data_IF_017539763388
#
_entry.id   IF_017539763388
#
_cell.length_a   1.000
_cell.length_b   1.000
_cell.length_c   1.000
_cell.angle_alpha   90.00
_cell.angle_beta   90.00
_cell.angle_gamma   90.00
#
_symmetry.space_group_name_H-M   'P 1'
#
loop_
_entity.id
_entity.type
_entity.pdbx_description
1 polymer ?
#
# COMPACT_ATOMS: atom_id res chain seq x y z
N UNK A 1 4.17 14.92 5.41
CA UNK A 1 3.99 15.22 6.82
C UNK A 1 5.84 15.40 7.05
N UNK A 2 6.33 14.64 6.24
CA UNK A 2 7.96 14.91 6.28
C UNK A 2 8.90 14.97 4.81
N UNK A 3 10.03 15.41 4.69
CA UNK A 3 10.83 15.61 3.51
C UNK A 3 11.58 14.28 3.20
N UNK A 4 11.52 14.58 1.94
CA UNK A 4 12.80 12.91 1.38
C UNK A 4 14.07 13.42 1.11
N UNK A 5 15.27 13.44 2.06
CA UNK A 5 16.41 14.27 1.35
C UNK A 5 17.41 12.71 0.62
N UNK A 6 18.54 13.16 -0.33
CA UNK A 6 19.40 12.19 -0.55
C UNK A 6 20.28 12.58 0.21
N UNK A 7 21.06 11.65 0.73
CA UNK A 7 21.88 11.71 1.93
C UNK A 7 22.90 10.75 1.62
N UNK A 8 24.43 11.13 2.03
CA UNK A 8 25.73 10.36 1.74
C UNK A 8 26.30 10.14 3.46
N UNK A 9 26.79 8.99 3.24
CA UNK A 9 27.80 8.42 4.52
C UNK A 9 29.16 9.06 4.20
N UNK A 10 29.82 9.16 4.66
CA UNK A 10 31.90 9.27 4.68
C UNK A 10 32.77 8.42 3.68
N UNK A 11 31.44 7.26 3.36
CA UNK A 11 32.47 6.57 1.60
C UNK A 11 31.19 6.69 0.66
N UNK A 12 30.44 7.95 0.93
CA UNK A 12 29.83 8.15 -0.39
C UNK A 12 29.01 7.47 -0.66
N UNK A 13 28.08 6.49 -0.26
CA UNK A 13 27.00 5.81 0.00
C UNK A 13 25.76 6.41 -0.29
N UNK A 14 24.84 6.25 -0.97
CA UNK A 14 23.68 7.19 -0.98
C UNK A 14 22.06 6.46 0.29
N UNK A 15 22.12 7.51 1.14
CA UNK A 15 20.81 6.90 1.63
C UNK A 15 19.08 7.62 1.45
N UNK A 16 18.18 7.36 1.54
CA UNK A 16 17.18 8.16 1.70
C UNK A 16 16.96 8.58 3.06
N UNK A 17 16.98 9.95 3.63
CA UNK A 17 17.03 10.49 4.90
C UNK A 17 15.63 10.94 4.95
N UNK A 18 14.61 10.45 5.03
CA UNK A 18 13.33 11.14 5.84
C UNK A 18 13.17 12.35 6.71
N UNK A 19 13.00 13.24 6.75
CA UNK A 19 12.64 13.91 8.10
C UNK A 19 11.43 14.56 8.26
N UNK A 20 11.06 14.52 9.45
CA UNK A 20 9.42 15.34 10.12
C UNK A 20 10.01 16.83 9.67
N UNK A 21 8.98 16.95 9.41
CA UNK A 21 9.28 18.93 9.17
C UNK A 21 8.76 19.62 10.47
N UNK A 22 9.57 20.78 10.78
CA UNK A 22 9.57 21.08 12.08
C UNK A 22 7.96 22.00 12.36
N UNK A 23 6.99 21.88 11.33
CA UNK A 23 5.50 22.48 12.08
C UNK A 23 4.97 21.33 12.90
N UNK A 24 5.20 20.37 12.50
CA UNK A 24 5.11 18.52 13.34
C UNK A 24 5.55 18.43 14.97
N UNK A 25 6.79 19.62 15.10
CA UNK A 25 7.71 19.19 16.30
C UNK A 25 7.02 19.43 17.74
N UNK A 26 5.29 19.62 17.58
CA UNK A 26 4.73 19.50 18.81
C UNK A 26 3.58 19.06 18.45
N UNK A 27 3.46 18.81 17.71
CA UNK A 27 2.30 17.83 17.57
C UNK A 27 2.46 16.30 17.87
N UNK A 28 2.50 15.59 18.80
CA UNK A 28 2.20 14.50 19.25
C UNK A 28 1.95 13.43 18.77
N UNK A 29 0.69 13.61 18.11
CA UNK A 29 -0.17 12.67 17.38
C UNK A 29 0.80 12.25 15.90
N UNK A 30 1.26 13.26 15.20
CA UNK A 30 2.24 12.78 14.11
C UNK A 30 3.48 12.65 14.05
N UNK A 31 3.93 12.75 15.20
CA UNK A 31 5.19 12.48 15.95
C UNK A 31 4.93 10.16 16.61
N UNK A 32 4.05 9.97 17.24
CA UNK A 32 3.83 8.95 17.66
C UNK A 32 3.57 8.14 16.16
N UNK A 33 2.97 8.76 15.10
CA UNK A 33 2.74 8.12 13.85
C UNK A 33 4.06 7.74 13.11
N UNK A 34 4.66 8.69 12.63
CA UNK A 34 6.08 8.76 12.36
C UNK A 34 6.78 8.06 12.83
N UNK A 35 7.22 7.83 14.20
CA UNK A 35 7.86 6.89 15.26
C UNK A 35 7.52 5.66 15.05
N UNK A 36 6.46 5.16 15.30
CA UNK A 36 5.63 3.57 15.03
C UNK A 36 6.16 3.24 13.33
N UNK A 37 5.88 4.20 12.43
CA UNK A 37 6.76 3.69 11.21
C UNK A 37 7.97 3.20 11.17
N UNK A 38 8.68 4.17 11.94
CA UNK A 38 10.24 3.86 12.01
C UNK A 38 10.27 2.34 12.96
N UNK A 39 9.68 2.18 13.88
CA UNK A 39 9.49 1.02 14.36
C UNK A 39 8.83 0.01 13.69
N UNK A 40 7.90 -0.46 13.11
CA UNK A 40 7.53 -1.28 11.90
C UNK A 40 8.54 -1.40 11.22
N UNK A 41 9.16 -0.55 10.32
CA UNK A 41 10.17 -1.13 9.69
C UNK A 41 11.20 -1.53 9.63
N UNK A 42 12.00 -1.28 11.26
CA UNK A 42 12.90 -1.79 12.15
C UNK A 42 12.79 -3.40 12.46
N UNK A 43 11.27 -3.68 12.56
CA UNK A 43 10.87 -4.84 13.26
C UNK A 43 10.85 -5.78 12.33
N UNK A 44 10.15 -5.65 11.16
CA UNK A 44 10.00 -6.49 9.74
C UNK A 44 11.44 -7.05 9.44
N UNK A 45 11.77 -7.88 9.12
CA UNK A 45 12.98 -8.83 8.78
C UNK A 45 13.18 -8.14 6.99
N UNK A 46 14.58 -7.57 7.01
CA UNK A 46 14.93 -7.26 5.82
C UNK A 46 13.79 -8.30 4.11
N UNK A 47 13.02 -7.25 3.49
CA UNK A 47 12.81 -8.23 2.05
C UNK A 47 12.94 -7.40 0.86
N UNK A 48 13.35 -7.55 -0.31
CA UNK A 48 13.37 -7.30 -1.74
C UNK A 48 12.21 -6.37 -2.48
N UNK A 49 11.09 -6.60 -1.62
CA UNK A 49 9.73 -5.68 -1.55
C UNK A 49 9.56 -4.61 -0.87
N UNK A 50 10.14 -4.38 0.44
CA UNK A 50 9.98 -3.20 1.32
C UNK A 50 11.27 -2.73 1.52
N UNK A 51 11.16 -1.32 1.35
CA UNK A 51 12.51 -0.66 1.43
C UNK A 51 12.96 -0.93 2.74
N UNK A 52 14.83 -0.80 2.48
CA UNK A 52 15.31 -1.38 3.41
C UNK A 52 15.43 -0.80 4.63
N UNK A 53 15.43 -0.70 6.02
CA UNK A 53 15.38 0.04 6.96
C UNK A 53 17.86 0.11 7.27
N UNK A 54 17.58 1.42 7.91
CA UNK A 54 19.01 1.76 7.97
C UNK A 54 19.34 2.12 9.23
N UNK A 55 18.50 3.18 9.69
CA UNK A 55 18.64 3.78 11.55
C UNK A 55 17.55 4.88 11.45
N UNK A 56 16.59 5.10 12.90
CA UNK A 56 15.81 6.29 12.84
C UNK A 56 16.51 6.57 14.46
N UNK A 57 15.94 7.94 14.81
CA UNK A 57 16.54 9.01 16.08
C UNK A 57 15.79 10.21 16.30
N UNK A 58 16.36 10.72 16.83
CA UNK A 58 15.90 12.42 16.62
C UNK A 58 16.92 13.19 16.78
N UNK A 59 17.18 14.23 15.67
CA UNK A 59 17.93 15.47 16.05
C UNK A 59 17.35 16.49 16.32
N UNK A 60 17.92 17.60 17.24
CA UNK A 60 17.09 18.31 17.78
C UNK A 60 15.83 18.50 17.69
N UNK A 61 15.33 17.21 18.41
CA UNK A 61 13.69 16.87 18.80
C UNK A 61 12.86 16.61 17.94
N UNK A 62 13.68 16.85 16.28
CA UNK A 62 12.89 15.88 14.95
C UNK A 62 13.44 14.96 14.98
N UNK A 63 12.18 14.11 14.65
CA UNK A 63 12.56 12.85 14.38
C UNK A 63 13.04 12.54 13.03
N UNK A 64 13.77 11.49 12.49
CA UNK A 64 14.36 11.37 11.10
C UNK A 64 14.38 9.41 10.87
N UNK A 65 14.10 9.64 9.82
CA UNK A 65 14.45 7.73 9.36
C UNK A 65 15.45 7.84 8.22
N UNK A 66 16.05 6.86 8.66
CA UNK A 66 17.21 6.78 6.95
C UNK A 66 17.30 5.15 6.82
N UNK A 67 16.75 5.08 5.21
CA UNK A 67 16.84 3.77 4.53
C UNK A 67 17.45 3.71 3.76
N UNK A 68 17.66 2.39 2.84
CA UNK A 68 18.21 2.53 1.45
C UNK A 68 17.38 3.84 0.62
N UNK A 69 18.34 4.21 -0.28
CA UNK A 69 18.86 4.98 -1.79
C UNK A 69 17.89 3.74 -2.59
N UNK A 70 17.13 4.06 -3.07
CA UNK A 70 16.39 3.11 -4.38
C UNK A 70 16.33 4.14 -5.19
N UNK A 71 16.87 4.51 -6.63
CA UNK A 71 16.84 4.68 -8.03
C UNK A 71 15.47 4.71 -8.15
N UNK A 72 14.15 5.37 -8.16
CA UNK A 72 12.79 4.38 -8.37
C UNK A 72 11.98 5.92 -8.25
N UNK A 73 10.83 5.60 -8.92
CA UNK A 73 9.42 6.83 -8.63
C UNK A 73 8.22 5.96 -8.74
N UNK A 74 7.42 6.79 -7.75
CA UNK A 74 6.37 5.97 -7.35
C UNK A 74 5.48 5.55 -8.45
N UNK A 75 4.44 4.35 -8.01
CA UNK A 75 3.76 4.22 -9.39
C UNK A 75 2.74 5.18 -9.78
N UNK A 76 2.47 5.86 -8.95
CA UNK A 76 1.40 6.53 -9.03
C UNK A 76 1.87 7.66 -10.70
N UNK A 77 2.85 7.93 -10.55
CA UNK A 77 3.42 8.96 -11.30
C UNK A 77 3.36 8.40 -12.59
N UNK A 78 4.44 6.94 -12.41
CA UNK A 78 4.34 5.92 -13.65
C UNK A 78 3.08 5.82 -14.45
N UNK A 79 1.90 5.60 -13.48
CA UNK A 79 0.27 5.47 -14.37
C UNK A 79 0.07 6.85 -14.34
N UNK A 80 -0.12 7.93 -14.13
CA UNK A 80 -0.48 9.21 -14.35
C UNK A 80 0.44 9.36 -15.75
N UNK A 81 1.45 8.89 -16.47
CA UNK A 81 1.81 9.44 -17.62
C UNK A 81 1.94 8.34 -18.47
N UNK A 82 0.88 7.13 -18.32
CA UNK A 82 1.18 5.75 -18.80
C UNK A 82 2.48 5.25 -19.33
N UNK A 83 3.31 5.10 -18.11
CA UNK A 83 4.68 4.78 -18.29
C UNK A 83 4.66 3.70 -18.81
N UNK A 84 5.82 3.10 -20.02
CA UNK A 84 6.49 2.10 -20.54
C UNK A 84 6.59 0.98 -19.36
N UNK A 85 7.49 1.40 -18.55
CA UNK A 85 8.26 0.05 -17.71
C UNK A 85 6.56 -0.37 -16.86
N UNK A 86 5.63 0.76 -16.64
CA UNK A 86 4.56 -0.07 -15.92
C UNK A 86 3.91 -1.02 -17.13
N UNK A 87 3.72 -0.59 -18.23
CA UNK A 87 2.93 -1.90 -19.29
C UNK A 87 3.42 -3.05 -19.10
N UNK A 88 5.22 -2.81 -19.58
CA UNK A 88 5.61 -3.83 -19.76
C UNK A 88 5.99 -5.06 -18.59
N UNK A 89 5.85 -4.79 -17.57
CA UNK A 89 6.23 -5.55 -16.49
C UNK A 89 5.14 -5.14 -15.21
N UNK A 90 3.91 -4.73 -16.13
CA UNK A 90 2.26 -4.79 -15.18
C UNK A 90 2.15 -6.25 -14.41
N UNK A 91 2.36 -7.53 -14.61
CA UNK A 91 2.36 -8.93 -13.69
C UNK A 91 3.56 -8.79 -12.95
N UNK A 92 4.62 -8.22 -12.92
CA UNK A 92 5.51 -8.76 -12.30
C UNK A 92 5.41 -7.49 -11.03
N UNK A 93 5.11 -6.20 -11.35
CA UNK A 93 4.31 -5.35 -9.94
C UNK A 93 3.42 -5.70 -9.06
N UNK A 94 2.39 -6.12 -10.26
CA UNK A 94 1.01 -6.89 -9.36
C UNK A 94 1.57 -8.07 -8.42
N UNK A 95 2.38 -8.68 -8.72
CA UNK A 95 2.57 -9.74 -8.46
C UNK A 95 3.73 -9.35 -6.95
N UNK A 96 4.91 -8.49 -6.95
CA UNK A 96 5.59 -7.82 -5.99
C UNK A 96 4.64 -6.94 -4.89
N UNK A 97 3.68 -6.19 -5.50
CA UNK A 97 2.77 -5.55 -4.25
C UNK A 97 2.19 -6.81 -3.76
N UNK A 98 1.75 -7.81 -4.06
CA UNK A 98 0.75 -8.71 -3.38
C UNK A 98 1.90 -9.35 -2.40
N UNK A 99 3.06 -9.48 -2.69
CA UNK A 99 4.21 -10.04 -1.98
C UNK A 99 4.95 -9.29 -1.03
N UNK A 100 4.80 -7.60 -1.39
CA UNK A 100 5.51 -6.94 0.11
C UNK A 100 4.16 -6.92 0.96
N UNK A 101 2.74 -6.80 0.84
CA UNK A 101 1.82 -7.13 1.79
C UNK A 101 2.02 -8.15 2.71
N UNK A 102 2.10 -9.54 1.78
CA UNK A 102 2.17 -10.54 2.16
C UNK A 102 3.24 -10.91 3.18
N UNK A 103 4.66 -10.42 3.42
CA UNK A 103 5.21 -10.00 3.94
C UNK A 103 4.98 -9.53 5.34
N UNK A 104 4.63 -8.24 5.06
CA UNK A 104 4.27 -7.31 6.17
C UNK A 104 3.35 -8.69 7.12
N UNK A 105 2.53 -8.75 6.60
CA UNK A 105 0.85 -10.28 7.47
C UNK A 105 2.17 -11.01 8.03
N UNK A 106 2.93 -11.54 7.27
CA UNK A 106 3.55 -12.76 8.00
C UNK A 106 4.53 -12.68 9.14
N UNK A 107 4.85 -11.28 9.01
CA UNK A 107 5.45 -10.12 10.10
C UNK A 107 4.84 -9.58 11.27
N UNK A 108 3.36 -9.92 11.29
CA UNK A 108 2.21 -9.47 12.16
C UNK A 108 1.85 -8.05 12.24
N UNK A 109 1.60 -7.48 10.59
CA UNK A 109 1.75 -6.23 10.25
C UNK A 109 0.73 -6.17 9.38
N UNK A 110 -0.38 -5.27 9.56
CA UNK A 110 -1.11 -4.66 8.40
C UNK A 110 -0.45 -3.14 8.18
N UNK A 111 -0.81 -2.82 6.52
CA UNK A 111 -0.23 -1.53 6.61
C UNK A 111 -1.12 -0.29 6.39
N UNK A 112 -2.38 -0.41 6.53
CA UNK A 112 -3.43 0.27 6.52
C UNK A 112 -3.83 1.70 5.46
N UNK A 113 -2.70 2.26 4.55
CA UNK A 113 -2.46 3.21 3.57
C UNK A 113 -1.76 2.48 2.15
N UNK A 114 -2.32 1.24 1.92
CA UNK A 114 -1.72 0.79 0.57
C UNK A 114 -2.26 1.64 -0.50
N UNK A 115 -1.47 2.08 -1.40
CA UNK A 115 -1.77 2.60 -2.45
C UNK A 115 -0.95 2.70 -3.55
N UNK A 116 -1.04 3.08 -4.73
CA UNK A 116 0.02 3.67 -5.72
C UNK A 116 1.51 4.45 -5.08
N UNK A 117 1.14 5.60 -4.51
CA UNK A 117 1.74 6.94 -4.14
C UNK A 117 2.70 5.61 -3.22
N UNK A 118 2.75 4.87 -2.38
CA UNK A 118 3.41 3.96 -1.57
C UNK A 118 4.33 2.82 -2.39
N UNK A 119 4.09 2.58 -3.27
CA UNK A 119 4.71 1.34 -4.07
C UNK A 119 5.92 2.52 -4.50
N UNK A 120 7.04 2.04 -4.76
CA UNK A 120 7.95 2.81 -5.58
C UNK A 120 8.50 1.28 -6.41
N UNK A 121 8.74 1.62 -7.87
CA UNK A 121 9.03 0.90 -9.02
C UNK A 121 10.64 1.40 -9.23
N UNK A 122 11.31 0.60 -9.74
CA UNK A 122 13.17 0.79 -10.11
C UNK A 122 13.15 0.50 -11.37
N UNK A 123 13.75 0.88 -12.27
CA UNK A 123 14.12 1.13 -13.56
C UNK A 123 14.27 -0.53 -14.09
N UNK A 124 14.26 -1.17 -13.25
CA UNK A 124 14.19 -2.97 -14.10
C UNK A 124 12.92 -3.44 -13.43
N UNK A 125 11.76 -2.79 -13.37
CA UNK A 125 10.59 -3.14 -12.90
C UNK A 125 10.07 -3.78 -11.22
N UNK A 126 11.52 -3.81 -10.43
CA UNK A 126 10.78 -4.43 -9.46
C UNK A 126 10.73 -3.12 -8.42
N UNK A 127 9.50 -3.65 -7.42
CA UNK A 127 8.66 -2.92 -6.22
C UNK A 127 9.64 -2.60 -4.74
N UNK A 128 9.58 -1.46 -4.18
CA UNK A 128 9.45 -1.47 -2.94
C UNK A 128 8.28 -0.91 -2.32
N UNK A 129 7.90 -1.43 -1.16
CA UNK A 129 7.04 -0.93 -0.51
C UNK A 129 7.20 0.31 0.93
N UNK A 130 6.65 1.42 0.46
CA UNK A 130 7.49 2.56 1.66
C UNK A 130 5.87 3.00 2.44
N UNK A 131 6.59 3.74 3.34
CA UNK A 131 5.48 4.69 4.22
C UNK A 131 4.49 3.87 5.48
N UNK A 132 5.37 3.34 6.69
CA UNK A 132 4.15 2.32 7.49
C UNK A 132 3.66 3.50 8.41
N UNK A 133 3.91 4.87 8.28
CA UNK A 133 3.64 5.49 9.19
C UNK A 133 1.58 5.13 9.98
N UNK A 134 1.03 4.67 9.40
CA UNK A 134 -0.41 3.73 9.68
C UNK A 134 -0.41 2.74 10.09
N UNK A 135 0.89 1.82 9.59
CA UNK A 135 0.79 0.69 10.13
C UNK A 135 0.17 -0.29 11.72
N UNK A 136 0.02 -0.98 11.75
CA UNK A 136 -0.60 -1.80 12.52
C UNK A 136 -0.18 -3.14 13.33
N UNK A 137 0.08 -3.63 14.09
CA UNK A 137 0.45 -4.77 14.48
C UNK A 137 -1.26 -5.74 14.43
N UNK A 138 -1.36 -7.07 13.39
CA UNK A 138 -2.56 -7.98 13.55
C UNK A 138 -2.56 -8.41 14.66
N UNK A 139 -3.51 -8.36 15.00
CA UNK A 139 -4.72 -9.02 16.50
C UNK A 139 -5.28 -9.95 16.10
N UNK A 140 -5.27 -11.10 16.75
CA UNK A 140 -6.24 -12.33 16.91
C UNK A 140 -8.01 -11.85 16.83
N UNK A 141 -8.21 -10.70 17.39
CA UNK A 141 -9.40 -9.71 17.31
C UNK A 141 -9.21 -8.50 16.33
N UNK A 142 -10.44 -8.35 16.05
CA UNK A 142 -10.37 -6.88 14.99
C UNK A 142 -9.83 -5.67 15.79
N UNK A 143 -9.30 -5.14 15.53
CA UNK A 143 -8.32 -3.68 16.11
C UNK A 143 -9.82 -2.38 15.93
N UNK A 144 -10.29 -1.96 16.43
CA UNK A 144 -10.83 -0.41 16.58
C UNK A 144 -9.66 0.58 16.17
N UNK A 145 -9.69 1.49 15.59
CA UNK A 145 -9.30 3.01 15.58
C UNK A 145 -10.11 3.73 16.16
N UNK A 146 -9.35 4.90 16.74
CA UNK A 146 -9.98 6.11 16.92
C UNK A 146 -10.64 6.95 16.36
N UNK A 147 -9.76 7.01 15.20
CA UNK A 147 -9.67 7.41 13.76
C UNK A 147 -9.26 6.81 12.64
N UNK A 148 -9.91 6.71 11.69
CA UNK A 148 -9.12 5.36 10.43
C UNK A 148 -8.78 6.63 9.26
N UNK A 149 -6.99 7.12 9.70
CA UNK A 149 -6.30 7.84 8.33
C UNK A 149 -5.91 6.97 7.70
N UNK A 150 -5.76 7.71 6.78
CA UNK A 150 -5.33 6.78 4.94
C UNK A 150 -6.36 7.61 3.82
N UNK A 151 -5.80 7.07 3.42
CA UNK A 151 -6.57 7.27 1.72
C UNK A 151 -7.74 6.90 0.98
N UNK A 152 -9.16 7.95 1.33
CA UNK A 152 -10.55 7.35 1.16
C UNK A 152 -10.62 6.21 0.14
N UNK A 153 -10.29 6.73 -1.37
CA UNK A 153 -10.22 6.05 -2.79
C UNK A 153 -9.78 4.34 -2.26
N UNK A 154 -8.55 4.17 -1.63
CA UNK A 154 -7.98 3.06 -1.44
C UNK A 154 -8.67 2.13 0.01
N UNK A 155 -9.35 2.79 0.86
CA UNK A 155 -9.90 2.61 2.31
C UNK A 155 -10.93 1.37 2.09
N UNK A 156 -11.33 0.19 2.72
CA UNK A 156 -11.78 -0.53 2.24
C UNK A 156 -13.30 -0.46 3.28
N UNK A 157 -14.72 -0.80 2.93
CA UNK A 157 -15.96 -0.35 3.52
C UNK A 157 -16.36 -0.02 5.02
N UNK A 158 -14.73 -1.22 5.61
CA UNK A 158 -15.04 -1.34 7.00
C UNK A 158 -14.53 -0.59 7.92
N UNK A 159 -13.45 0.18 7.22
CA UNK A 159 -12.22 1.45 7.60
C UNK A 159 -13.38 2.68 7.42
N UNK A 160 -13.64 2.92 6.47
CA UNK A 160 -14.62 3.76 6.02
C UNK A 160 -15.79 4.31 7.32
N UNK A 161 -16.70 3.44 7.41
CA UNK A 161 -17.68 3.36 8.45
C UNK A 161 -17.20 3.04 10.23
N UNK A 162 -15.31 2.99 10.24
CA UNK A 162 -15.35 3.10 11.62
C UNK A 162 -15.43 1.76 12.35
N UNK A 163 -16.05 0.40 11.29
CA UNK A 163 -15.88 -0.68 12.44
C UNK A 163 -14.31 -0.89 12.84
N UNK A 164 -14.16 -2.67 13.29
CA UNK A 164 -13.31 -3.22 13.86
C UNK A 164 -12.59 -3.74 12.71
N UNK A 165 -11.03 -3.82 12.41
CA UNK A 165 -10.29 -3.27 11.33
C UNK A 165 -9.46 -5.47 11.37
N UNK A 166 -9.46 -6.03 10.27
CA UNK A 166 -8.72 -6.90 9.99
C UNK A 166 -7.34 -6.66 8.98
N UNK A 167 -6.78 -7.38 8.68
CA UNK A 167 -5.35 -7.21 7.58
C UNK A 167 -6.04 -7.46 6.30
N UNK A 168 -7.37 -7.82 6.17
CA UNK A 168 -8.33 -8.03 4.93
C UNK A 168 -8.48 -6.49 4.49
N UNK A 169 -8.07 -5.78 5.19
CA UNK A 169 -8.53 -4.07 4.47
C UNK A 169 -7.56 -3.66 3.41
N UNK A 170 -5.74 -4.77 3.97
CA UNK A 170 -5.54 -4.64 3.04
C UNK A 170 -5.09 -4.94 1.76
N UNK A 171 -5.77 -6.54 1.77
CA UNK A 171 -6.25 -7.18 0.61
C UNK A 171 -7.18 -6.43 -0.31
N UNK A 172 -8.63 -5.81 0.87
CA UNK A 172 -9.50 -4.60 -0.52
C UNK A 172 -8.44 -3.70 -0.87
N UNK A 173 -7.25 -2.60 -0.17
CA UNK A 173 -6.40 -1.72 -0.67
C UNK A 173 -5.82 -2.41 -1.88
N UNK A 174 -4.99 -3.28 -1.81
CA UNK A 174 -4.62 -4.19 -3.13
C UNK A 174 -5.29 -4.22 -4.43
N UNK A 175 -6.91 -4.78 -4.02
CA UNK A 175 -7.73 -4.94 -5.25
C UNK A 175 -8.43 -3.61 -5.92
N UNK A 176 -8.51 -2.38 -5.15
CA UNK A 176 -8.35 -1.02 -5.68
C UNK A 176 -7.04 -0.93 -6.15
N UNK A 177 -6.05 -0.90 -6.13
CA UNK A 177 -4.78 -0.57 -6.94
C UNK A 177 -4.84 -1.10 -8.00
N UNK A 178 -5.24 -2.40 -8.09
CA UNK A 178 -4.72 -3.62 -8.84
C UNK A 178 -6.27 -3.28 -10.40
N UNK A 179 -7.14 -2.76 -9.64
CA UNK A 179 -8.12 -2.46 -10.56
C UNK A 179 -7.92 -0.93 -11.46
N UNK A 180 -7.61 0.21 -10.52
CA UNK A 180 -6.97 1.11 -11.16
C UNK A 180 -5.74 0.82 -12.12
N UNK A 181 -5.20 -0.23 -11.53
CA UNK A 181 -3.46 -0.07 -12.87
C UNK A 181 -4.16 -0.88 -13.75
N UNK A 182 -5.18 -1.80 -14.18
CA UNK A 182 -5.13 -2.46 -15.11
C UNK A 182 -6.85 -2.16 -16.12
N UNK A 183 -7.09 -1.15 -15.30
CA UNK A 183 -8.59 -0.25 -16.28
C UNK A 183 -8.35 1.31 -16.25
N UNK A 184 -7.63 1.46 -16.11
CA UNK A 184 -6.95 3.11 -16.14
C UNK A 184 -8.45 4.31 -15.49
N UNK A 185 -9.16 3.14 -14.12
CA UNK A 185 -10.19 3.96 -13.88
C UNK A 185 -10.29 3.17 -12.38
N UNK A 186 -11.05 4.13 -11.45
CA UNK A 186 -11.41 3.89 -9.75
C UNK A 186 -12.50 2.95 -9.85
N UNK A 187 -12.69 1.76 -8.90
CA UNK A 187 -13.20 1.31 -8.65
C UNK A 187 -14.90 1.45 -8.20
N UNK A 188 -14.57 2.47 -7.44
CA UNK A 188 -15.59 3.74 -6.47
C UNK A 188 -15.59 4.55 -6.43
N UNK A 189 -15.30 5.72 -7.59
CA UNK A 189 -15.08 6.80 -7.89
C UNK A 189 -16.01 7.75 -7.03
N UNK A 190 -15.33 8.70 -6.05
CA UNK A 190 -16.43 10.06 -5.43
C UNK A 190 -15.43 10.82 -4.90
N UNK A 191 -16.27 11.89 -4.71
CA UNK A 191 -15.26 13.28 -4.24
C UNK A 191 -15.63 13.20 -2.72
N UNK A 192 -16.23 12.45 -1.76
CA UNK A 192 -16.08 12.42 -0.26
C UNK A 192 -16.31 11.04 -0.01
N UNK A 193 -15.91 10.69 1.44
CA UNK A 193 -15.33 9.67 1.64
C UNK A 193 -17.58 8.48 1.76
N UNK A 194 -17.98 9.43 1.82
CA UNK A 194 -19.65 9.03 2.10
C UNK A 194 -19.93 8.54 0.86
N UNK A 195 -19.47 9.25 -0.26
CA UNK A 195 -19.59 8.47 -1.15
C UNK A 195 -19.12 7.35 -2.32
N UNK A 196 -17.45 7.42 -1.47
CA UNK A 196 -17.02 5.85 -1.93
C UNK A 196 -17.78 4.91 -1.11
N UNK A 197 -18.09 5.12 0.14
CA UNK A 197 -18.62 4.41 1.21
C UNK A 197 -19.61 3.71 0.14
N UNK A 198 -21.09 4.69 0.15
CA UNK A 198 -22.13 4.24 -0.60
C UNK A 198 -22.02 3.66 -2.40
N UNK A 199 -21.16 3.78 -2.95
CA UNK A 199 -20.30 2.94 -3.85
C UNK A 199 -20.00 1.58 -3.76
N UNK A 200 -19.33 1.71 -2.78
CA UNK A 200 -19.00 0.32 -2.14
C UNK A 200 -20.39 -0.40 -1.73
N UNK A 201 -20.96 0.15 -1.24
CA UNK A 201 -22.23 -0.85 -0.40
C UNK A 201 -23.23 -1.05 -1.82
N UNK A 202 -23.67 0.07 -2.50
CA UNK A 202 -24.32 0.09 -3.14
C UNK A 202 -23.47 -0.03 -5.10
N UNK A 203 -23.83 -1.20 -5.08
CA UNK A 203 -22.79 -1.34 -6.61
C UNK A 203 -23.32 -1.77 -7.71
N UNK A 204 -24.19 -0.79 -7.80
CA UNK A 204 -25.19 -1.06 -9.18
C UNK A 204 -24.54 -0.26 -10.43
N UNK A 205 -23.83 0.76 -9.88
CA UNK A 205 -23.05 1.29 -11.02
C UNK A 205 -21.54 0.75 -10.98
N UNK A 206 -21.44 -0.64 -10.50
CA UNK A 206 -19.35 -1.05 -10.17
C UNK A 206 -19.46 -1.81 -11.94
N UNK A 207 -18.48 -1.25 -11.94
CA UNK A 207 -18.09 -1.82 -13.94
C UNK A 207 -16.73 -3.14 -13.64
N UNK A 208 -17.23 -4.31 -13.87
CA UNK A 208 -16.14 -5.20 -13.69
C UNK A 208 -14.80 -4.74 -14.15
N UNK A 209 -14.01 -5.18 -13.89
CA UNK A 209 -11.72 -5.10 -14.90
C UNK A 209 -12.32 -4.91 -16.64
N UNK A 210 -12.74 -6.46 -16.84
CA UNK A 210 -13.09 -6.82 -18.60
C UNK A 210 -13.99 -6.14 -19.23
N UNK A 211 -14.88 -5.29 -18.40
CA UNK A 211 -15.73 -4.47 -19.26
C UNK A 211 -14.58 -2.72 -19.69
N UNK A 212 -13.71 -2.11 -18.78
CA UNK A 212 -13.05 -1.26 -19.58
C UNK A 212 -11.83 -2.10 -20.02
N UNK A 213 -11.54 -3.14 -19.79
CA UNK A 213 -10.36 -4.17 -20.28
C UNK A 213 -10.49 -5.27 -20.78
N UNK A 214 -11.09 -5.68 -22.27
CA UNK A 214 -11.36 -7.30 -22.55
C UNK A 214 -10.10 -7.67 -22.33
N UNK A 215 -9.01 -7.38 -22.92
CA UNK A 215 -7.65 -8.06 -22.92
C UNK A 215 -7.56 -8.77 -21.80
N UNK A 216 -8.10 -8.50 -20.17
CA UNK A 216 -7.40 -8.86 -19.35
C UNK A 216 -8.20 -10.54 -18.86
N UNK A 217 -7.02 -11.46 -18.43
CA UNK A 217 -7.99 -12.72 -18.32
C UNK A 217 -8.35 -12.83 -17.19
N UNK A 218 -9.99 -13.38 -17.57
CA UNK A 218 -11.13 -13.85 -16.96
C UNK A 218 -10.40 -14.08 -15.44
N UNK A 219 -9.37 -14.93 -14.93
CA UNK A 219 -9.10 -15.61 -13.92
C UNK A 219 -8.34 -14.15 -13.15
N UNK A 220 -7.41 -13.78 -13.76
CA UNK A 220 -7.34 -12.33 -13.09
C UNK A 220 -8.63 -11.24 -12.45
N UNK A 221 -9.07 -11.11 -13.57
CA UNK A 221 -10.47 -10.35 -13.09
C UNK A 221 -11.34 -11.33 -11.92
N UNK A 222 -11.13 -12.33 -11.90
CA UNK A 222 -11.80 -13.02 -10.05
C UNK A 222 -11.06 -12.68 -9.41
N UNK A 223 -9.93 -12.74 -9.34
CA UNK A 223 -8.60 -12.62 -8.25
C UNK A 223 -9.38 -10.63 -8.03
N UNK A 224 -9.16 -10.33 -8.82
CA UNK A 224 -9.51 -8.37 -8.28
C UNK A 224 -11.03 -8.41 -7.84
N UNK A 225 -12.01 -9.09 -8.26
CA UNK A 225 -13.25 -8.91 -8.38
C UNK A 225 -13.07 -9.80 -6.57
N UNK A 226 -12.74 -10.64 -6.10
CA UNK A 226 -12.65 -11.63 -4.86
C UNK A 226 -12.58 -10.22 -3.93
N UNK A 227 -10.78 -9.49 -4.03
CA UNK A 227 -10.37 -8.55 -3.27
C UNK A 227 -11.09 -7.20 -2.89
N UNK A 228 -11.88 -6.77 -3.51
CA UNK A 228 -13.46 -6.04 -3.95
C UNK A 228 -14.17 -6.40 -3.11
N UNK A 229 -14.82 -7.17 -2.35
CA UNK A 229 -15.50 -8.10 -1.64
C UNK A 229 -15.86 -6.70 -0.88
N UNK A 230 -17.36 -6.45 -0.65
CA UNK A 230 -17.54 -5.35 0.57
C UNK A 230 -17.98 -5.99 2.21
N UNK A 231 -17.80 -7.17 1.84
CA UNK A 231 -18.15 -8.17 3.30
C UNK A 231 -16.56 -8.53 3.10
N UNK A 232 -16.00 -8.32 4.37
CA UNK A 232 -14.30 -8.83 4.22
C UNK A 232 -14.35 -10.01 4.96
N UNK A 233 -14.99 -11.46 5.07
CA UNK A 233 -15.09 -12.27 5.00
C UNK A 233 -15.18 -13.10 3.87
N UNK A 234 -15.73 -12.83 2.57
CA UNK A 234 -15.64 -12.68 1.24
C UNK A 234 -14.44 -12.72 0.77
N UNK A 235 -13.68 -11.77 1.25
CA UNK A 235 -11.99 -11.78 0.72
C UNK A 235 -11.51 -13.00 0.54
N UNK A 236 -10.19 -13.22 0.85
CA UNK A 236 -9.27 -13.91 0.80
C UNK A 236 -9.14 -13.87 2.28
N UNK A 237 -8.90 -15.12 2.76
CA UNK A 237 -8.47 -15.17 4.03
C UNK A 237 -6.81 -14.29 4.58
N UNK A 238 -6.12 -14.93 3.65
CA UNK A 238 -4.88 -14.43 4.12
C UNK A 238 -4.39 -13.51 2.59
N UNK A 239 -3.27 -12.56 2.97
CA UNK A 239 -2.76 -12.37 1.34
C UNK A 239 -1.82 -13.72 1.13
N UNK A 240 -1.47 -14.19 1.65
CA UNK A 240 -0.77 -15.64 1.28
C UNK A 240 -1.41 -16.21 -0.06
N UNK A 241 -2.82 -16.34 0.20
CA UNK A 241 -3.91 -17.41 -0.23
C UNK A 241 -4.15 -16.36 -1.83
N UNK A 242 -4.38 -15.35 -1.49
CA UNK A 242 -4.41 -14.42 -2.91
C UNK A 242 -3.27 -14.16 -3.67
N UNK A 243 -1.88 -14.47 -2.86
CA UNK A 243 -0.80 -13.56 -3.80
C UNK A 243 -0.48 -15.05 -4.55
N UNK A 244 -0.71 -16.18 -3.80
CA UNK A 244 -0.70 -17.85 -4.47
C UNK A 244 -1.46 -17.96 -6.01
N UNK A 245 -3.06 -17.39 -5.74
CA UNK A 245 -3.95 -18.05 -6.75
C UNK A 245 -3.40 -16.14 -7.98
N UNK A 246 -2.90 -15.46 -7.38
CA UNK A 246 -2.24 -14.29 -8.33
C UNK A 246 -1.28 -14.59 -9.28
N UNK A 247 -0.26 -15.70 -8.63
CA UNK A 247 1.01 -15.53 -9.69
C UNK A 247 0.50 -16.79 -10.13
N UNK A 248 -0.44 -18.12 -10.02
CA UNK A 248 -1.30 -18.75 -10.65
C UNK A 248 -1.78 -18.58 -12.28
N UNK A 249 -2.33 -17.12 -12.00
CA UNK A 249 -2.98 -16.61 -12.86
C UNK A 249 -2.14 -15.93 -13.89
N UNK A 250 -0.97 -15.31 -13.82
CA UNK A 250 -0.13 -14.35 -14.72
C UNK A 250 0.96 -15.11 -15.29
N UNK A 251 1.21 -16.54 -14.18
CA UNK A 251 2.32 -17.08 -14.82
C UNK A 251 2.00 -18.26 -15.70
N UNK A 252 0.68 -18.51 -16.50
CA UNK A 252 0.56 -19.60 -17.29
C UNK A 252 0.97 -19.67 -18.38
#
# INVERSE_FOLDING_TARGET
MADIWLATDGKNKPYALRLMHDRYKFNLFAKRRFLRGCEVLATIPDSEYIIGYVEHGKVKGQPYLVMEYVEAENLKILYARSDRLLIENIAQILIDMASALEHMHENGYMHLDFKPENVLVTRNGSVRLVDFDLAQPISDKPIKLSKNPGTPAYMAPEQLQGQPLTHRVDIFAFGVAAYELLTNQQPFPGDTPTDILRKQLDRSDFIPPRQHNPELPANLEKVILKCLETESDRRYPFMSVMARELKSTLYV
#
